data_IF_819792917615
#
_entry.id   IF_819792917615
#
_cell.length_a   1.000
_cell.length_b   1.000
_cell.length_c   1.000
_cell.angle_alpha   90.00
_cell.angle_beta   90.00
_cell.angle_gamma   90.00
#
_symmetry.space_group_name_H-M   'P 1'
#
loop_
_entity.id
_entity.type
_entity.pdbx_description
1 polymer ?
#
# COMPACT_ATOMS: atom_id res chain seq x y z
N UNK A 1 -10.36 1.30 21.10
CA UNK A 1 -9.70 1.57 22.16
C UNK A 1 -8.24 1.23 21.43
N UNK A 2 -7.84 2.34 20.85
CA UNK A 2 -6.67 2.33 20.57
C UNK A 2 -5.22 1.75 21.03
N UNK A 3 -4.62 0.83 21.12
CA UNK A 3 -3.74 0.24 21.83
C UNK A 3 -2.43 1.39 21.78
N UNK A 4 -1.87 1.34 22.38
CA UNK A 4 -0.76 2.41 22.50
C UNK A 4 0.70 2.03 21.59
N UNK A 5 0.40 1.95 20.29
CA UNK A 5 1.64 1.61 18.97
C UNK A 5 3.00 1.97 19.49
N UNK A 6 3.78 1.39 19.99
CA UNK A 6 5.17 2.23 19.89
C UNK A 6 6.42 1.01 19.51
N UNK A 7 7.26 1.90 18.37
CA UNK A 7 8.55 1.24 17.67
C UNK A 7 9.43 0.02 18.56
N UNK A 8 9.18 0.64 20.03
CA UNK A 8 9.97 -0.73 20.99
C UNK A 8 9.07 -1.71 21.41
N UNK A 9 8.16 -2.15 21.19
CA UNK A 9 7.22 -3.20 21.11
C UNK A 9 6.69 -3.86 20.09
N UNK A 10 7.48 -3.12 18.63
CA UNK A 10 7.25 -3.83 17.72
C UNK A 10 7.85 -5.29 17.55
N UNK A 11 7.36 -6.44 17.01
CA UNK A 11 8.23 -7.88 16.75
C UNK A 11 8.37 -7.49 15.57
N UNK A 12 9.88 -8.12 15.55
CA UNK A 12 11.25 -8.16 14.32
C UNK A 12 11.10 -9.58 14.39
N UNK A 13 11.27 -9.93 13.07
CA UNK A 13 12.06 -11.39 12.62
C UNK A 13 12.66 -11.34 11.26
N UNK A 14 13.76 -12.22 11.75
CA UNK A 14 14.20 -12.15 9.68
C UNK A 14 14.01 -13.30 9.51
N UNK A 15 13.52 -13.17 7.97
CA UNK A 15 13.17 -14.30 7.14
C UNK A 15 13.76 -14.34 5.66
N UNK A 16 14.24 -14.96 5.34
CA UNK A 16 15.05 -14.86 3.94
C UNK A 16 16.37 -13.58 3.95
N UNK A 17 16.55 -13.79 4.64
CA UNK A 17 17.72 -12.75 5.15
C UNK A 17 17.29 -10.91 5.47
N UNK A 18 16.10 -11.12 5.41
CA UNK A 18 15.20 -9.88 5.71
C UNK A 18 14.84 -9.40 7.13
N UNK A 19 14.47 -8.45 7.38
CA UNK A 19 13.91 -7.80 8.67
C UNK A 19 12.63 -7.90 8.46
N UNK A 20 11.79 -8.89 8.86
CA UNK A 20 10.17 -8.45 8.48
C UNK A 20 9.75 -7.99 9.52
N UNK A 21 8.54 -6.60 9.58
CA UNK A 21 8.10 -6.25 10.41
C UNK A 21 6.50 -6.38 10.41
N UNK A 22 6.63 -6.95 11.77
CA UNK A 22 4.82 -7.50 12.46
C UNK A 22 4.08 -6.83 13.08
N UNK A 23 2.73 -6.51 12.56
CA UNK A 23 1.89 -5.18 13.17
C UNK A 23 1.07 -6.03 14.18
N UNK A 24 1.17 -7.26 14.52
CA UNK A 24 0.53 -8.11 14.85
C UNK A 24 -1.02 -8.52 14.06
N UNK A 25 -2.08 -9.24 14.87
CA UNK A 25 -3.20 -9.39 14.49
C UNK A 25 -4.08 -8.74 14.06
N UNK A 26 -3.72 -7.36 13.48
CA UNK A 26 -4.52 -6.61 13.11
C UNK A 26 -5.01 -6.65 11.71
N UNK A 27 -6.36 -6.29 11.20
CA UNK A 27 -7.24 -6.75 9.92
C UNK A 27 -7.18 -5.51 9.12
N UNK A 28 -7.49 -4.51 10.33
CA UNK A 28 -7.65 -3.07 9.29
C UNK A 28 -6.47 -1.97 9.71
N UNK A 29 -6.00 -2.30 8.80
CA UNK A 29 -4.50 -0.54 8.85
C UNK A 29 -5.31 0.43 8.86
N UNK A 30 -4.76 1.27 10.10
CA UNK A 30 -5.16 2.98 9.80
C UNK A 30 -3.61 3.50 9.71
N UNK A 31 -4.32 4.98 10.13
CA UNK A 31 -3.30 6.15 10.01
C UNK A 31 -2.29 5.87 10.96
N UNK A 32 -2.49 4.97 12.00
CA UNK A 32 -1.34 4.82 12.89
C UNK A 32 -0.56 4.15 12.74
N UNK A 33 -1.09 2.78 12.16
CA UNK A 33 -0.75 1.26 11.66
C UNK A 33 0.69 2.12 10.83
N UNK A 34 0.03 2.91 9.80
CA UNK A 34 1.01 3.27 8.80
C UNK A 34 2.18 4.21 9.43
N UNK A 35 1.81 4.88 9.92
CA UNK A 35 2.80 5.67 10.78
C UNK A 35 4.01 4.58 11.20
N UNK A 36 3.71 3.99 12.29
CA UNK A 36 4.07 2.79 12.67
C UNK A 36 5.25 2.18 12.06
N UNK A 37 4.80 1.64 10.76
CA UNK A 37 5.62 0.91 9.99
C UNK A 37 6.36 1.96 9.19
N UNK A 38 6.07 3.05 8.77
CA UNK A 38 7.06 4.06 8.44
C UNK A 38 8.33 4.23 9.48
N UNK A 39 7.48 4.26 10.82
CA UNK A 39 8.85 5.09 11.24
C UNK A 39 9.73 3.94 11.83
N UNK A 40 9.02 2.13 11.04
CA UNK A 40 10.32 1.30 11.81
C UNK A 40 11.11 0.81 10.82
N UNK A 41 10.53 1.46 9.28
CA UNK A 41 11.50 1.38 7.66
C UNK A 41 12.39 2.26 8.08
N UNK A 42 12.04 3.19 8.83
CA UNK A 42 13.42 4.31 8.73
C UNK A 42 13.99 4.23 9.92
N UNK A 43 13.66 3.74 11.03
CA UNK A 43 14.88 3.19 11.92
C UNK A 43 15.60 2.30 11.29
N UNK A 44 15.43 1.12 10.62
CA UNK A 44 16.14 0.50 10.44
C UNK A 44 16.88 0.01 8.91
N UNK A 45 16.16 1.48 8.03
CA UNK A 45 17.19 2.53 6.82
C UNK A 45 18.72 2.97 7.62
N UNK A 46 18.34 3.45 8.75
CA UNK A 46 19.25 4.26 9.60
C UNK A 46 20.33 3.57 10.36
N UNK A 47 19.76 2.46 11.12
CA UNK A 47 20.54 2.24 11.61
C UNK A 47 21.34 0.92 11.07
N UNK A 48 21.00 -0.14 10.42
CA UNK A 48 21.05 -1.24 9.72
C UNK A 48 21.95 -0.83 8.02
N UNK A 49 21.55 0.05 7.75
CA UNK A 49 22.44 0.37 6.34
C UNK A 49 21.55 -0.81 5.08
N UNK A 50 19.81 -1.11 5.96
CA UNK A 50 19.29 -1.80 5.14
C UNK A 50 18.50 -1.66 4.18
N UNK A 51 19.00 -2.17 3.29
CA UNK A 51 18.11 -1.65 1.19
C UNK A 51 17.21 -2.50 1.29
N UNK A 52 16.76 -3.91 2.18
CA UNK A 52 15.35 -4.31 2.11
C UNK A 52 15.02 -4.74 3.32
N UNK A 53 13.07 -4.95 3.44
CA UNK A 53 12.89 -4.90 4.37
C UNK A 53 11.38 -5.58 4.19
N UNK A 54 11.27 -6.34 5.13
CA UNK A 54 9.53 -7.61 5.03
C UNK A 54 8.67 -6.66 5.66
N UNK A 55 7.26 -6.87 4.85
CA UNK A 55 6.00 -6.63 6.05
C UNK A 55 5.39 -7.78 6.13
N UNK A 56 4.64 -8.19 7.24
CA UNK A 56 4.20 -9.40 7.36
C UNK A 56 2.33 -9.04 7.27
N UNK A 57 1.67 -9.44 6.32
CA UNK A 57 0.91 -9.42 5.81
C UNK A 57 -0.40 -10.53 6.23
N UNK A 58 -0.12 -11.37 6.90
CA UNK A 58 -0.81 -12.43 7.31
C UNK A 58 -2.03 -12.20 7.58
N UNK A 59 -2.52 -11.54 8.57
CA UNK A 59 -3.53 -11.23 8.64
C UNK A 59 -4.45 -10.02 8.48
N UNK A 60 -3.98 -9.14 7.42
CA UNK A 60 -4.38 -7.95 6.91
C UNK A 60 -5.36 -8.08 5.93
N UNK A 61 -6.10 -7.33 6.13
CA UNK A 61 -7.72 -7.67 4.72
C UNK A 61 -7.93 -6.43 4.74
N UNK A 62 -7.56 -5.35 5.12
CA UNK A 62 -7.68 -3.66 4.22
C UNK A 62 -6.48 -3.11 4.38
N UNK A 63 -6.33 -2.51 3.53
CA UNK A 63 -4.88 -1.38 3.59
C UNK A 63 -5.21 0.09 3.65
N UNK A 64 -5.21 0.86 3.92
CA UNK A 64 -5.25 2.55 3.12
C UNK A 64 -4.23 2.79 1.91
N UNK A 65 -4.94 3.25 1.13
CA UNK A 65 -4.63 3.88 -0.36
C UNK A 65 -2.83 4.69 0.00
N UNK A 66 -2.68 5.00 1.45
CA UNK A 66 -1.57 5.20 1.90
C UNK A 66 -0.01 4.64 2.00
N UNK A 67 -0.73 3.63 2.38
CA UNK A 67 0.32 2.01 2.10
C UNK A 67 0.78 2.13 0.74
N UNK A 68 0.43 2.08 -0.38
CA UNK A 68 0.73 1.99 -1.45
C UNK A 68 1.96 3.28 -1.92
N UNK A 69 1.38 4.91 -1.39
CA UNK A 69 1.96 5.75 -1.69
C UNK A 69 3.77 5.98 -0.23
N UNK A 70 3.31 5.25 0.52
CA UNK A 70 4.87 4.69 1.11
C UNK A 70 5.57 3.83 0.75
N UNK A 71 4.77 2.58 -0.24
CA UNK A 71 6.14 1.72 -0.26
C UNK A 71 6.89 2.60 -1.96
N UNK A 72 5.95 3.21 -2.27
CA UNK A 72 6.80 3.78 -3.85
C UNK A 72 7.94 4.94 -3.10
N UNK A 73 7.37 5.79 -1.97
CA UNK A 73 8.40 6.20 -1.40
C UNK A 73 10.10 6.02 -1.27
N UNK A 74 9.71 4.83 -0.42
CA UNK A 74 10.69 3.69 -0.29
C UNK A 74 11.09 3.22 -1.90
N UNK A 75 10.42 2.72 -2.75
CA UNK A 75 11.04 2.25 -3.85
C UNK A 75 12.52 3.05 -4.52
N UNK A 76 11.50 4.49 -4.91
CA UNK A 76 12.34 5.89 -4.86
C UNK A 76 13.48 6.13 -4.29
N UNK A 77 13.81 5.39 -3.06
CA UNK A 77 14.63 5.38 -2.60
C UNK A 77 16.26 3.94 -2.42
N UNK A 78 15.70 3.42 -3.44
CA UNK A 78 16.33 2.37 -3.58
C UNK A 78 15.99 1.10 -2.66
N UNK A 79 15.07 1.20 -2.00
CA UNK A 79 14.95 0.29 -1.10
C UNK A 79 13.75 -0.74 -1.30
N UNK A 80 14.58 -2.13 -1.36
CA UNK A 80 13.00 -3.26 -1.93
C UNK A 80 12.49 -3.80 -0.76
N UNK A 81 10.89 -3.42 -0.93
CA UNK A 81 9.70 -3.74 0.38
C UNK A 81 9.27 -5.38 -0.27
N UNK A 82 9.25 -6.17 0.82
CA UNK A 82 8.57 -7.42 0.31
C UNK A 82 7.33 -7.40 1.61
N UNK A 83 6.62 -7.87 1.04
CA UNK A 83 5.17 -8.32 1.43
C UNK A 83 4.95 -9.82 1.70
N UNK A 84 4.80 -10.31 2.98
CA UNK A 84 5.17 -11.57 3.64
C UNK A 84 3.50 -11.97 3.83
N UNK A 85 3.19 -13.21 3.25
CA UNK A 85 1.56 -13.94 3.31
C UNK A 85 0.38 -13.35 3.44
N UNK A 86 0.20 -11.91 2.32
CA UNK A 86 -0.74 -10.93 2.27
C UNK A 86 -1.97 -12.36 1.62
N UNK A 87 -3.21 -11.89 2.70
CA UNK A 87 -4.81 -13.11 1.96
C UNK A 87 -5.05 -12.81 1.11
N UNK A 88 -5.74 -13.77 0.47
CA UNK A 88 -6.06 -13.55 -1.32
C UNK A 88 -6.52 -12.47 -1.93
N UNK A 89 -7.38 -11.75 -1.26
CA UNK A 89 -7.65 -10.70 -2.18
C UNK A 89 -7.42 -9.13 -1.56
N UNK A 90 -6.10 -9.04 -0.56
CA UNK A 90 -4.95 -8.27 -0.85
C UNK A 90 -4.37 -8.84 -1.95
N UNK A 91 -3.71 -9.47 -1.95
CA UNK A 91 -2.58 -10.41 -3.20
C UNK A 91 -3.68 -9.40 -4.37
N UNK A 92 -4.86 -9.68 -4.87
CA UNK A 92 -5.54 -9.13 -6.09
C UNK A 92 -5.64 -8.09 -5.61
N UNK A 93 -5.55 -6.90 -4.62
CA UNK A 93 -4.84 -5.69 -4.33
C UNK A 93 -3.74 -5.52 -5.07
N UNK A 94 -2.64 -6.01 -4.52
CA UNK A 94 -1.47 -5.69 -4.49
C UNK A 94 -1.28 -6.12 -6.19
N UNK A 95 -1.94 -7.02 -7.10
CA UNK A 95 -2.24 -6.72 -8.61
C UNK A 95 -2.59 -5.87 -9.70
N UNK A 96 -3.52 -5.22 -8.74
CA UNK A 96 -4.04 -3.79 -9.35
C UNK A 96 -3.41 -2.93 -9.51
N UNK A 97 -2.48 -2.81 -9.87
CA UNK A 97 -1.22 -1.63 -10.53
C UNK A 97 -1.45 -2.19 -12.08
N UNK A 98 -2.94 -2.17 -12.21
CA UNK A 98 -3.28 -1.17 -13.33
C UNK A 98 -3.03 0.13 -13.25
N UNK A 99 -1.92 0.30 -14.13
CA UNK A 99 -1.20 1.99 -13.97
C UNK A 99 -2.58 2.63 -14.66
N UNK A 100 -2.74 3.67 -14.18
CA UNK A 100 -3.89 4.82 -15.02
C UNK A 100 -3.80 4.48 -16.38
N UNK A 101 -4.34 4.69 -17.38
CA UNK A 101 -3.88 4.87 -19.02
C UNK A 101 -4.05 6.51 -18.90
N UNK A 102 -2.43 7.36 -18.92
CA UNK A 102 -2.61 8.65 -19.57
C UNK A 102 -3.24 9.21 -20.61
N UNK A 103 -4.53 10.30 -20.45
CA UNK A 103 -5.65 11.05 -21.46
C UNK A 103 -5.27 12.35 -21.54
N UNK A 104 -3.92 12.71 -21.64
CA UNK A 104 -3.39 13.83 -21.46
C UNK A 104 -4.00 14.77 -20.55
N UNK A 105 -3.46 16.39 -20.46
CA UNK A 105 -3.80 17.13 -19.85
C UNK A 105 -4.52 17.25 -18.42
N UNK A 106 -3.37 16.56 -17.87
CA UNK A 106 -2.89 15.73 -16.52
C UNK A 106 -4.34 14.76 -15.58
N UNK A 107 -4.97 14.28 -17.29
CA UNK A 107 -5.55 13.42 -16.77
C UNK A 107 -5.37 11.75 -17.10
N UNK A 108 -6.14 10.99 -16.25
CA UNK A 108 -5.65 9.91 -16.07
C UNK A 108 -7.02 8.69 -16.10
N UNK A 109 -6.79 7.61 -16.66
CA UNK A 109 -8.20 6.95 -16.44
C UNK A 109 -8.16 5.20 -16.25
N UNK A 110 -8.74 5.11 -14.53
CA UNK A 110 -8.22 3.60 -14.32
C UNK A 110 -10.03 2.25 -14.86
N UNK A 111 -9.86 2.04 -16.13
CA UNK A 111 -10.28 0.95 -16.12
C UNK A 111 -10.36 -0.29 -15.74
N UNK A 112 -11.54 -1.12 -14.94
CA UNK A 112 -11.14 -2.62 -15.14
C UNK A 112 -11.63 -3.67 -15.95
N UNK A 113 -10.07 -4.05 -16.52
CA UNK A 113 -8.97 -4.99 -17.50
C UNK A 113 -10.20 -4.92 -18.46
N UNK A 114 -9.50 -4.56 -19.82
CA UNK A 114 -9.98 -4.72 -20.95
C UNK A 114 -11.96 -4.63 -21.70
N UNK A 115 -12.96 -4.68 -20.98
CA UNK A 115 -13.93 -4.04 -20.82
C UNK A 115 -13.71 -2.51 -21.72
N UNK A 116 -13.49 -2.01 -23.13
CA UNK A 116 -14.20 -1.07 -23.69
C UNK A 116 -16.08 -0.88 -23.03
N UNK A 117 -15.90 -0.15 -21.96
CA UNK A 117 -16.87 0.45 -22.09
C UNK A 117 -16.75 1.66 -22.91
N UNK A 118 -17.90 1.15 -24.14
CA UNK A 118 -17.70 2.81 -24.88
C UNK A 118 -18.81 3.47 -24.22
N UNK A 119 -18.08 4.48 -23.89
CA UNK A 119 -19.34 5.65 -23.36
C UNK A 119 -19.57 6.18 -24.51
N UNK A 120 -20.94 5.81 -24.49
CA UNK A 120 -21.80 5.62 -26.16
C UNK A 120 -22.41 6.90 -25.38
N UNK A 121 -21.48 8.41 -26.20
CA UNK A 121 -21.75 9.51 -26.09
C UNK A 121 -22.59 9.83 -24.99
N UNK A 122 -21.71 10.60 -23.87
CA UNK A 122 -22.59 11.31 -22.80
C UNK A 122 -22.67 13.24 -23.62
N UNK A 123 -23.97 13.25 -23.77
CA UNK A 123 -23.87 14.90 -24.46
C UNK A 123 -23.09 15.58 -23.62
N UNK A 124 -22.54 16.11 -24.10
CA UNK A 124 -21.14 17.40 -23.65
C UNK A 124 -22.12 18.66 -23.37
N UNK A 125 -21.72 18.76 -21.97
CA UNK A 125 -22.83 19.27 -20.61
C UNK A 125 -24.11 19.04 -20.29
N UNK A 126 -24.03 17.96 -19.38
CA UNK A 126 -24.92 18.52 -18.39
C UNK A 126 -24.58 18.11 -17.27
N UNK A 127 -24.64 19.06 -16.23
CA UNK A 127 -23.83 19.48 -15.03
C UNK A 127 -25.23 18.43 -14.17
N UNK A 128 -24.19 17.37 -13.47
CA UNK A 128 -25.03 16.68 -13.07
C UNK A 128 -25.79 16.83 -11.42
N UNK A 129 -26.25 17.58 -11.88
CA UNK A 129 -27.07 18.25 -10.28
C UNK A 129 -27.73 17.08 -8.89
N UNK A 130 -26.56 16.15 -8.54
CA UNK A 130 -26.96 15.34 -7.90
C UNK A 130 -27.87 15.64 -6.30
N UNK A 131 -29.16 15.85 -6.45
CA UNK A 131 -30.32 15.34 -5.76
C UNK A 131 -30.27 14.80 -4.53
#
# INVERSE_FOLDING_TARGET
MAANKNLKNLLMTVVDGNIVIHLGEIEIWDGADLALLREAMAFLFNQKESRSFGVDMTYVKYIPSGFFGMLFDWHERGVCVRLYDPQPHVRQMLWFTQFFRDLGEQRHELCPSQHSMVVVDLPAENEVVLK
#
